data_IF_284304891305
#
_entry.id   IF_284304891305
#
_cell.length_a   1.000
_cell.length_b   1.000
_cell.length_c   1.000
_cell.angle_alpha   90.00
_cell.angle_beta   90.00
_cell.angle_gamma   90.00
#
_symmetry.space_group_name_H-M   'P 1'
#
loop_
_entity.id
_entity.type
_entity.pdbx_description
1 polymer ?
#
# COMPACT_ATOMS: atom_id res chain seq x y z
N UNK A 1 -14.62 -7.69 -6.25
CA UNK A 1 -14.28 -6.27 -6.44
C UNK A 1 -12.69 -5.25 -6.62
N UNK A 2 -12.07 -4.90 -7.05
CA UNK A 2 -10.84 -4.56 -7.09
C UNK A 2 -9.90 -4.07 -6.11
N UNK A 3 -8.87 -4.15 -5.84
CA UNK A 3 -8.47 -3.92 -4.76
C UNK A 3 -8.52 -2.08 -4.04
N UNK A 4 -8.50 -1.47 -5.68
CA UNK A 4 -8.71 -0.21 -5.35
C UNK A 4 -9.98 0.47 -4.81
N UNK A 5 -10.93 -0.48 -5.28
CA UNK A 5 -12.23 0.04 -4.70
C UNK A 5 -12.39 -0.11 -3.12
N UNK A 6 -11.66 -0.75 -2.14
CA UNK A 6 -10.92 -1.15 -1.21
C UNK A 6 -11.05 -0.10 -0.74
N UNK A 7 -9.44 0.22 -1.16
CA UNK A 7 -8.45 1.30 -0.94
C UNK A 7 -9.30 2.87 -0.74
N UNK A 8 -10.13 2.98 -1.64
CA UNK A 8 -10.87 4.02 -1.86
C UNK A 8 -11.87 4.49 -1.04
N UNK A 9 -12.14 3.46 -0.31
CA UNK A 9 -13.17 3.50 0.92
C UNK A 9 -12.32 3.46 2.05
N UNK A 10 -11.50 2.93 2.41
CA UNK A 10 -10.76 3.26 3.34
C UNK A 10 -9.93 5.20 3.26
N UNK A 11 -9.86 5.72 2.39
CA UNK A 11 -9.50 6.73 1.85
C UNK A 11 -10.72 7.83 2.34
N UNK A 12 -12.24 7.21 2.37
CA UNK A 12 -13.09 8.07 3.16
C UNK A 12 -13.27 7.58 4.51
N UNK A 13 -12.75 6.89 4.95
CA UNK A 13 -12.93 6.98 6.57
C UNK A 13 -13.05 8.24 7.19
N UNK A 14 -11.53 9.14 7.02
CA UNK A 14 -11.00 10.33 7.98
C UNK A 14 -12.27 11.42 7.79
N UNK A 15 -12.99 10.98 6.77
CA UNK A 15 -14.34 12.03 6.36
C UNK A 15 -15.33 11.96 6.93
N UNK A 16 -15.69 10.56 6.84
CA UNK A 16 -16.62 10.17 7.37
C UNK A 16 -16.78 10.07 9.10
N UNK A 17 -15.28 10.22 9.37
CA UNK A 17 -15.23 10.07 11.26
C UNK A 17 -15.34 12.14 11.17
N UNK A 18 -15.17 12.82 10.32
CA UNK A 18 -15.32 14.42 10.37
C UNK A 18 -16.76 14.67 10.14
N UNK A 19 -17.31 14.04 9.14
CA UNK A 19 -19.04 14.24 8.70
C UNK A 19 -19.27 13.75 10.51
N UNK A 20 -19.54 12.64 11.06
CA UNK A 20 -19.88 11.96 11.78
C UNK A 20 -19.65 12.85 13.36
N UNK A 21 -18.79 13.46 13.39
CA UNK A 21 -18.23 14.35 14.85
C UNK A 21 -19.00 15.74 14.58
N UNK A 22 -19.28 15.98 13.09
CA UNK A 22 -19.87 17.66 12.90
C UNK A 22 -21.42 17.52 13.03
N UNK A 23 -21.96 15.91 13.07
CA UNK A 23 -23.12 16.08 13.46
C UNK A 23 -23.40 16.03 15.09
N UNK A 24 -22.63 15.73 15.82
CA UNK A 24 -21.67 15.46 17.18
C UNK A 24 -22.05 17.35 17.61
N UNK A 25 -21.30 18.00 17.30
CA UNK A 25 -21.21 19.45 17.31
C UNK A 25 -22.00 20.20 16.93
N UNK A 26 -22.76 19.94 15.95
CA UNK A 26 -24.12 21.06 14.93
C UNK A 26 -23.63 21.83 14.12
N UNK A 27 -22.17 21.89 13.74
CA UNK A 27 -21.31 22.53 13.35
C UNK A 27 -21.94 22.03 11.79
N UNK A 28 -23.04 23.26 11.33
CA UNK A 28 -23.99 22.72 9.43
C UNK A 28 -22.67 23.13 8.92
N UNK A 29 -21.60 24.29 9.09
CA UNK A 29 -21.17 24.33 7.26
C UNK A 29 -19.86 23.04 7.55
N UNK A 30 -19.17 22.84 8.26
CA UNK A 30 -18.05 21.78 8.26
C UNK A 30 -18.73 20.41 7.88
N UNK A 31 -20.10 20.10 8.24
CA UNK A 31 -20.88 18.87 7.80
C UNK A 31 -21.27 18.79 6.60
N UNK A 32 -21.98 19.80 6.37
CA UNK A 32 -22.03 20.42 4.70
C UNK A 32 -20.82 20.29 3.84
N UNK A 33 -19.66 21.11 4.28
CA UNK A 33 -18.02 20.42 3.68
C UNK A 33 -18.09 19.53 3.24
N UNK A 34 -18.45 18.41 4.04
CA UNK A 34 -17.88 17.00 4.79
C UNK A 34 -18.70 15.85 3.84
N UNK A 35 -19.83 16.58 3.69
CA UNK A 35 -20.96 15.94 3.00
C UNK A 35 -20.44 16.18 1.60
N UNK A 36 -20.53 16.87 0.95
CA UNK A 36 -20.04 17.53 -0.53
C UNK A 36 -18.95 17.26 -1.11
N UNK A 37 -18.10 16.74 0.10
CA UNK A 37 -16.69 16.41 -0.56
C UNK A 37 -16.94 15.01 -0.63
N UNK A 38 -17.43 14.08 0.63
CA UNK A 38 -17.71 12.62 0.11
C UNK A 38 -18.34 11.89 -0.91
N UNK A 39 -19.72 13.09 -1.12
CA UNK A 39 -20.90 12.60 -2.51
C UNK A 39 -19.74 12.71 -3.65
N UNK A 40 -19.11 13.67 -3.74
CA UNK A 40 -18.23 14.62 -4.98
C UNK A 40 -17.55 13.34 -5.32
N UNK A 41 -16.82 12.94 -3.69
CA UNK A 41 -15.60 11.34 -4.34
C UNK A 41 -16.21 10.56 -4.63
N UNK A 42 -17.27 9.81 -3.94
CA UNK A 42 -18.32 8.47 -4.24
C UNK A 42 -18.06 8.82 -5.49
N UNK A 43 -18.52 9.82 -6.33
CA UNK A 43 -19.38 9.85 -7.75
C UNK A 43 -18.00 10.24 -8.85
N UNK A 44 -17.39 10.93 -8.18
CA UNK A 44 -15.53 10.97 -9.57
C UNK A 44 -15.45 9.11 -9.60
N UNK A 45 -15.29 8.62 -8.11
CA UNK A 45 -15.01 7.51 -7.94
C UNK A 45 -15.58 6.44 -9.22
N UNK A 46 -17.01 6.01 -8.22
CA UNK A 46 -17.69 5.29 -9.46
C UNK A 46 -17.89 5.66 -10.88
N UNK A 47 -17.76 6.92 -11.40
CA UNK A 47 -18.11 7.07 -12.55
C UNK A 47 -16.85 7.07 -13.71
N UNK A 48 -15.77 6.35 -12.53
CA UNK A 48 -14.41 6.04 -13.60
C UNK A 48 -14.69 4.90 -13.03
N UNK A 49 -14.77 4.14 -12.02
CA UNK A 49 -14.67 2.67 -12.40
C UNK A 49 -15.40 2.05 -12.76
N UNK A 50 -16.67 2.34 -13.26
CA UNK A 50 -18.12 1.56 -13.38
C UNK A 50 -17.74 1.69 -14.99
N UNK A 51 -17.51 2.83 -15.66
CA UNK A 51 -17.36 2.24 -17.26
C UNK A 51 -16.14 1.53 -17.47
N UNK A 52 -14.96 1.20 -16.76
CA UNK A 52 -14.03 0.55 -16.97
C UNK A 52 -14.23 -0.61 -16.70
N UNK A 53 -15.18 -1.03 -15.68
CA UNK A 53 -15.72 -2.44 -15.69
C UNK A 53 -16.47 -3.01 -16.39
N UNK A 54 -17.41 -2.26 -17.03
CA UNK A 54 -18.20 -2.48 -17.94
C UNK A 54 -17.47 -2.90 -19.90
N UNK A 55 -16.63 -1.61 -19.58
CA UNK A 55 -15.83 -1.92 -21.02
C UNK A 55 -15.04 -3.41 -20.60
N UNK A 56 -14.30 -3.56 -19.57
CA UNK A 56 -13.66 -5.21 -19.48
C UNK A 56 -14.66 -6.32 -19.78
N UNK A 57 -15.97 -5.99 -19.02
CA UNK A 57 -16.89 -7.69 -19.08
C UNK A 57 -17.11 -7.30 -20.76
N UNK A 58 -17.16 -6.04 -21.55
CA UNK A 58 -17.46 -6.32 -22.70
C UNK A 58 -16.87 -7.03 -23.57
N UNK A 59 -15.61 -6.59 -23.53
CA UNK A 59 -14.20 -7.14 -24.64
C UNK A 59 -13.85 -8.44 -23.93
N UNK A 60 -14.09 -8.69 -22.90
CA UNK A 60 -13.46 -9.80 -22.49
C UNK A 60 -14.66 -10.92 -21.70
N UNK A 61 -15.82 -10.82 -22.42
CA UNK A 61 -16.89 -11.82 -21.69
C UNK A 61 -17.52 -11.73 -20.57
N UNK A 62 -15.85 -11.16 -19.46
CA UNK A 62 -16.15 -11.57 -17.76
C UNK A 62 -15.17 -10.48 -17.07
N UNK A 63 -15.37 -10.30 -16.05
CA UNK A 63 -14.61 -9.40 -15.07
C UNK A 63 -13.46 -9.78 -14.84
N UNK A 64 -12.49 -9.55 -16.34
CA UNK A 64 -11.18 -10.24 -15.96
C UNK A 64 -9.82 -9.78 -15.16
N UNK A 65 -10.08 -8.34 -15.14
CA UNK A 65 -9.26 -7.79 -13.90
C UNK A 65 -9.84 -7.40 -12.04
N UNK A 66 -10.86 -8.56 -12.18
CA UNK A 66 -11.80 -7.90 -10.85
C UNK A 66 -11.82 -9.35 -10.48
N UNK A 67 -11.71 -10.19 -10.70
CA UNK A 67 -11.57 -11.89 -10.39
C UNK A 67 -10.75 -12.52 -10.04
N UNK A 68 -9.44 -12.04 -10.66
CA UNK A 68 -8.07 -12.87 -10.15
C UNK A 68 -7.47 -12.44 -8.65
N UNK A 69 -8.11 -11.18 -7.82
CA UNK A 69 -7.77 -10.96 -6.39
C UNK A 69 -8.12 -12.05 -5.78
N UNK A 70 -8.63 -12.88 -5.77
CA UNK A 70 -9.22 -14.13 -4.79
C UNK A 70 -7.64 -15.20 -5.22
N UNK A 71 -7.49 -15.44 -6.60
CA UNK A 71 -6.23 -16.76 -6.91
C UNK A 71 -5.23 -15.47 -6.36
N UNK A 72 -4.94 -14.46 -6.33
CA UNK A 72 -3.56 -13.44 -5.55
C UNK A 72 -3.95 -13.72 -4.20
N UNK A 73 -4.82 -13.70 -3.43
CA UNK A 73 -4.61 -13.95 -2.03
C UNK A 73 -4.44 -15.31 -1.72
N UNK A 74 -5.28 -16.23 -2.45
CA UNK A 74 -4.97 -17.68 -2.00
C UNK A 74 -3.17 -17.73 -2.10
N UNK A 75 -2.85 -17.22 -3.03
CA UNK A 75 -1.00 -17.88 -3.53
C UNK A 75 -0.63 -16.99 -2.69
N UNK A 76 -0.86 -15.39 -2.35
CA UNK A 76 -0.02 -14.75 -1.09
C UNK A 76 -0.23 -15.47 -0.01
N UNK A 77 -0.98 -16.41 0.58
CA UNK A 77 -1.02 -17.06 1.89
C UNK A 77 -0.25 -18.05 1.39
N UNK A 78 -0.41 -18.90 0.55
CA UNK A 78 0.58 -19.96 0.11
C UNK A 78 2.17 -19.42 0.39
N UNK A 79 2.48 -18.75 -0.65
CA UNK A 79 3.90 -18.19 -0.46
C UNK A 79 4.26 -17.92 0.87
N UNK A 80 3.39 -17.43 1.86
CA UNK A 80 4.19 -17.19 2.80
C UNK A 80 3.51 -18.43 4.22
N UNK A 81 3.08 -19.20 4.46
CA UNK A 81 2.62 -20.27 5.02
C UNK A 81 3.58 -21.20 4.40
N UNK A 82 3.59 -21.68 3.47
CA UNK A 82 4.28 -22.96 2.94
C UNK A 82 5.52 -23.57 3.11
N UNK A 83 6.68 -22.47 3.27
CA UNK A 83 8.03 -22.53 3.33
C UNK A 83 7.87 -22.70 5.01
N UNK A 84 8.84 -23.44 5.44
CA UNK A 84 9.17 -23.51 6.85
C UNK A 84 10.32 -21.97 7.38
N UNK A 85 9.24 -21.71 8.19
CA UNK A 85 10.17 -20.48 9.06
C UNK A 85 11.34 -20.66 9.60
N UNK A 86 12.06 -19.98 8.82
CA UNK A 86 13.56 -20.05 8.82
C UNK A 86 14.16 -18.48 9.25
N UNK A 87 15.62 -18.60 9.97
CA UNK A 87 16.01 -17.24 10.28
C UNK A 87 16.71 -16.88 9.14
N UNK A 88 17.09 -17.35 7.99
CA UNK A 88 17.88 -17.28 6.33
C UNK A 88 16.35 -16.98 5.70
N UNK A 89 15.35 -17.59 5.51
CA UNK A 89 14.24 -17.14 5.29
C UNK A 89 13.68 -15.47 5.65
N UNK A 90 13.74 -15.57 6.69
CA UNK A 90 13.43 -14.24 7.58
C UNK A 90 14.34 -13.14 6.85
N UNK A 91 15.70 -13.55 6.65
CA UNK A 91 16.86 -12.67 6.54
C UNK A 91 16.73 -12.13 4.40
N UNK A 92 16.25 -13.52 3.96
CA UNK A 92 16.29 -13.36 2.51
C UNK A 92 14.40 -12.12 2.51
N UNK A 93 13.49 -12.82 3.35
CA UNK A 93 12.66 -11.51 2.57
C UNK A 93 13.21 -9.92 3.18
N UNK A 94 13.74 -9.81 4.41
CA UNK A 94 14.28 -8.51 4.81
C UNK A 94 15.31 -8.09 3.79
N UNK A 95 16.16 -8.46 3.29
CA UNK A 95 17.18 -8.40 1.85
C UNK A 95 15.81 -7.84 0.49
N UNK A 96 14.83 -8.73 0.36
CA UNK A 96 14.32 -7.84 -0.85
C UNK A 96 13.22 -6.67 -0.75
N UNK A 97 13.52 -6.25 0.65
CA UNK A 97 12.68 -5.00 0.49
C UNK A 97 13.10 -4.16 -0.07
N UNK A 98 14.62 -3.78 -0.73
CA UNK A 98 14.94 -2.89 -1.54
C UNK A 98 15.27 -3.20 -2.99
N UNK A 99 14.43 -4.11 -2.88
CA UNK A 99 13.74 -5.14 -4.25
C UNK A 99 14.64 -6.08 -4.23
N UNK A 100 14.11 -7.44 -5.38
CA UNK A 100 14.75 -8.45 -5.67
C UNK A 100 16.09 -8.80 -5.91
N UNK A 101 16.52 -7.59 -6.65
CA UNK A 101 17.87 -7.43 -7.18
C UNK A 101 18.42 -7.54 -5.56
N UNK A 102 18.73 -6.68 -4.75
CA UNK A 102 19.34 -6.67 -3.44
C UNK A 102 19.20 -8.29 -2.92
N UNK A 103 17.97 -9.34 -2.82
CA UNK A 103 17.86 -10.65 -2.01
C UNK A 103 18.95 -11.55 -3.28
N UNK A 104 19.28 -11.38 -4.54
CA UNK A 104 19.74 -12.54 -5.36
C UNK A 104 21.33 -12.30 -5.08
N UNK A 105 21.78 -11.04 -4.10
CA UNK A 105 23.04 -10.78 -3.87
C UNK A 105 23.85 -11.83 -3.17
N UNK A 106 22.73 -11.92 -1.87
CA UNK A 106 23.02 -12.61 -1.00
C UNK A 106 22.32 -14.02 -0.57
N UNK A 107 20.92 -14.30 -1.42
CA UNK A 107 20.34 -15.86 -1.17
C UNK A 107 20.36 -16.49 -2.34
N UNK A 108 19.87 -17.56 -2.32
CA UNK A 108 19.47 -18.34 -3.45
C UNK A 108 18.49 -18.00 -4.77
N UNK A 109 17.96 -18.49 -5.77
CA UNK A 109 17.07 -17.98 -6.24
C UNK A 109 15.94 -18.34 -6.03
N UNK A 110 15.64 -19.71 -5.35
CA UNK A 110 14.68 -19.97 -5.11
C UNK A 110 13.72 -19.11 -3.31
N UNK A 111 15.01 -18.82 -2.53
CA UNK A 111 14.89 -18.42 -1.30
C UNK A 111 14.05 -17.20 -1.84
N UNK A 112 14.86 -15.96 -2.78
CA UNK A 112 14.53 -14.91 -3.29
C UNK A 112 12.81 -15.28 -3.95
N UNK A 113 12.47 -16.40 -4.96
CA UNK A 113 11.23 -16.43 -5.45
C UNK A 113 10.33 -16.81 -4.32
N UNK A 114 9.99 -16.85 -2.92
CA UNK A 114 9.51 -17.29 -2.10
C UNK A 114 9.02 -15.17 -1.72
N UNK A 115 10.08 -14.27 -2.17
CA UNK A 115 10.04 -12.77 -1.83
C UNK A 115 9.11 -12.29 -3.62
N UNK A 116 8.98 -12.58 -4.54
CA UNK A 116 8.43 -12.09 -5.53
C UNK A 116 7.04 -12.57 -5.77
N UNK A 117 6.34 -11.96 -6.65
CA UNK A 117 4.82 -11.99 -6.90
C UNK A 117 4.14 -13.22 -7.92
N UNK A 118 5.40 -14.04 -8.90
CA UNK A 118 5.23 -14.68 -9.91
C UNK A 118 4.35 -15.72 -9.14
N UNK A 119 4.72 -16.15 -8.00
CA UNK A 119 3.86 -17.68 -7.29
C UNK A 119 2.34 -17.35 -6.99
N UNK A 120 2.04 -15.95 -7.41
CA UNK A 120 0.45 -15.50 -6.97
C UNK A 120 -0.69 -16.20 -7.86
N UNK A 121 -0.24 -16.09 -8.93
CA UNK A 121 -0.70 -16.49 -10.30
C UNK A 121 -1.72 -17.83 -10.89
N UNK A 122 -0.70 -18.98 -10.28
CA UNK A 122 -0.74 -20.69 -10.58
C UNK A 122 -0.61 -21.23 -9.34
N UNK A 123 -1.10 -21.77 -8.81
CA UNK A 123 -1.22 -22.38 -7.39
C UNK A 123 -1.52 -24.04 -8.30
N UNK A 124 -0.87 -25.16 -7.78
CA UNK A 124 -1.37 -26.27 -8.04
C UNK A 124 -2.98 -26.48 -7.41
N UNK A 125 -3.22 -26.65 -6.15
CA UNK A 125 -4.41 -26.01 -4.60
C UNK A 125 -5.46 -25.51 -5.54
N UNK A 126 -5.16 -24.72 -6.53
CA UNK A 126 -6.42 -23.91 -6.81
C UNK A 126 -7.66 -24.47 -7.91
N UNK A 127 -8.83 -24.89 -7.68
CA UNK A 127 -9.89 -25.79 -8.53
C UNK A 127 -9.81 -24.87 -9.88
N UNK A 128 -9.78 -26.10 -10.72
CA UNK A 128 -9.57 -25.54 -12.29
C UNK A 128 -10.47 -24.66 -12.24
N UNK A 129 -10.35 -24.54 -13.93
CA UNK A 129 -11.45 -23.06 -14.49
C UNK A 129 -12.62 -24.09 -15.20
N UNK A 130 -12.82 -25.20 -15.58
CA UNK A 130 -13.53 -26.12 -16.28
C UNK A 130 -14.55 -26.57 -15.51
N UNK A 131 -14.11 -26.52 -14.08
CA UNK A 131 -14.87 -27.60 -13.53
C UNK A 131 -16.03 -27.02 -12.41
N UNK A 132 -15.84 -25.70 -12.63
CA UNK A 132 -16.97 -25.00 -11.62
C UNK A 132 -17.13 -23.81 -12.12
N UNK A 133 -18.67 -23.01 -12.04
CA UNK A 133 -19.15 -21.66 -12.20
C UNK A 133 -17.87 -20.78 -11.00
N UNK A 134 -17.96 -19.66 -11.72
CA UNK A 134 -17.52 -18.36 -11.34
C UNK A 134 -17.52 -18.12 -10.10
N UNK A 135 -18.49 -18.03 -9.55
CA UNK A 135 -18.94 -17.88 -8.24
C UNK A 135 -18.80 -18.97 -7.35
N UNK A 136 -19.22 -20.10 -7.18
CA UNK A 136 -18.80 -20.98 -6.60
C UNK A 136 -17.37 -21.56 -6.28
N UNK A 137 -16.42 -21.37 -7.44
CA UNK A 137 -14.79 -21.15 -7.63
C UNK A 137 -14.50 -20.03 -6.12
N UNK A 138 -15.62 -18.94 -7.20
CA UNK A 138 -14.60 -17.34 -5.95
C UNK A 138 -14.83 -18.17 -4.38
N UNK A 139 -15.47 -18.48 -4.14
CA UNK A 139 -16.04 -19.18 -2.53
C UNK A 139 -15.51 -20.20 -2.09
N UNK A 140 -14.93 -20.96 -3.21
CA UNK A 140 -14.23 -22.05 -2.71
C UNK A 140 -12.75 -21.85 -2.48
N UNK A 141 -12.21 -21.04 -3.26
CA UNK A 141 -10.95 -20.50 -3.20
C UNK A 141 -10.70 -19.70 -2.17
N UNK A 142 -11.96 -18.81 -1.64
CA UNK A 142 -11.75 -18.05 -0.42
C UNK A 142 -11.54 -18.87 0.99
N UNK A 143 -12.37 -19.77 0.64
CA UNK A 143 -12.33 -20.74 2.09
C UNK A 143 -10.80 -21.44 1.95
N UNK A 144 -10.24 -21.21 1.12
CA UNK A 144 -8.97 -22.31 0.98
C UNK A 144 -8.14 -21.07 1.04
N UNK A 145 -8.08 -19.98 1.28
CA UNK A 145 -7.13 -18.87 1.47
C UNK A 145 -7.37 -19.13 2.86
N UNK A 146 -8.36 -18.60 3.87
CA UNK A 146 -8.66 -18.56 4.90
C UNK A 146 -8.35 -20.21 5.46
N UNK A 147 -8.40 -21.13 5.51
CA UNK A 147 -7.44 -22.63 5.80
C UNK A 147 -6.44 -22.44 5.70
N UNK A 148 -5.70 -21.32 4.13
CA UNK A 148 -4.16 -21.65 4.58
C UNK A 148 -3.50 -20.72 5.48
N UNK A 149 -4.41 -19.48 5.77
CA UNK A 149 -4.05 -18.28 6.77
C UNK A 149 -4.20 -19.10 8.31
N UNK A 150 -5.25 -19.76 8.75
CA UNK A 150 -5.22 -20.76 9.72
C UNK A 150 -4.41 -21.78 9.96
N UNK A 151 -3.45 -22.03 8.91
CA UNK A 151 -2.55 -23.17 9.08
C UNK A 151 -1.28 -22.48 10.04
N UNK A 152 -0.84 -21.16 9.56
CA UNK A 152 0.28 -20.51 10.24
C UNK A 152 -0.11 -19.29 10.85
N UNK A 153 -0.95 -18.98 11.41
CA UNK A 153 -1.35 -17.31 11.21
C UNK A 153 -0.06 -15.85 12.06
N UNK A 154 0.41 -17.21 12.98
CA UNK A 154 2.00 -15.86 13.04
C UNK A 154 2.92 -15.80 11.81
N UNK A 155 3.22 -16.61 11.44
CA UNK A 155 4.26 -16.40 10.35
C UNK A 155 3.37 -15.69 9.36
N UNK A 156 2.20 -16.43 8.98
CA UNK A 156 1.24 -15.17 7.56
C UNK A 156 1.89 -13.73 7.99
N UNK A 157 1.35 -13.34 9.38
CA UNK A 157 1.07 -12.04 9.57
C UNK A 157 2.70 -11.07 9.36
N UNK A 158 3.42 -12.25 10.32
CA UNK A 158 4.99 -11.78 10.27
C UNK A 158 5.49 -11.49 8.80
N UNK A 159 5.30 -11.90 7.74
CA UNK A 159 5.89 -12.41 6.53
C UNK A 159 4.70 -11.02 5.88
N UNK A 160 3.24 -10.80 6.13
CA UNK A 160 2.82 -9.57 5.76
C UNK A 160 3.15 -8.15 6.30
N UNK A 161 3.80 -8.19 7.25
CA UNK A 161 4.53 -7.30 8.07
C UNK A 161 5.64 -6.82 7.54
N UNK A 162 6.69 -7.78 7.06
CA UNK A 162 7.85 -7.94 5.81
C UNK A 162 7.77 -6.97 5.19
N UNK A 163 6.74 -7.57 4.10
CA UNK A 163 5.66 -7.16 3.38
C UNK A 163 6.01 -6.12 2.88
N UNK A 164 4.98 -5.16 4.05
CA UNK A 164 4.55 -4.08 4.12
C UNK A 164 5.77 -2.54 3.90
N UNK A 165 6.92 -3.53 4.48
CA UNK A 165 8.28 -2.70 4.74
C UNK A 165 8.75 -1.99 3.35
N UNK A 166 8.24 -2.86 2.50
CA UNK A 166 8.58 -2.47 0.51
C UNK A 166 8.29 -0.57 0.22
N UNK A 167 6.65 -0.60 1.16
CA UNK A 167 6.10 0.40 0.26
C UNK A 167 6.90 1.77 0.40
N UNK A 168 7.87 2.03 1.56
CA UNK A 168 8.43 2.92 1.73
C UNK A 168 10.24 3.53 0.07
N UNK A 169 9.93 2.11 -0.19
CA UNK A 169 10.83 1.94 -1.32
C UNK A 169 10.30 2.20 -2.86
N UNK A 170 9.44 3.73 -2.71
CA UNK A 170 8.76 4.10 -3.89
C UNK A 170 9.43 4.58 -4.55
N UNK A 171 10.52 4.85 -4.50
CA UNK A 171 11.23 5.49 -5.94
C UNK A 171 11.89 4.33 -6.68
N UNK A 172 11.25 4.54 -8.43
CA UNK A 172 12.44 3.70 -9.29
C UNK A 172 13.07 4.70 -10.68
N UNK A 173 14.10 4.73 -10.27
CA UNK A 173 14.78 5.35 -11.67
C UNK A 173 14.21 5.77 -12.50
N UNK A 174 13.34 4.09 -13.17
CA UNK A 174 12.65 3.74 -14.39
C UNK A 174 11.66 3.91 -14.17
N UNK A 175 10.48 4.71 -15.37
CA UNK A 175 9.07 4.72 -15.42
C UNK A 175 9.17 4.05 -16.31
N UNK A 176 8.39 2.56 -16.49
CA UNK A 176 8.81 2.09 -17.26
C UNK A 176 7.86 2.15 -18.87
N UNK A 177 7.28 2.91 -18.96
CA UNK A 177 6.36 3.71 -19.77
C UNK A 177 7.30 5.49 -20.74
N UNK A 178 8.62 5.43 -20.10
CA UNK A 178 8.89 6.35 -20.48
C UNK A 178 10.19 5.94 -21.43
N UNK A 179 10.97 6.23 -23.06
CA UNK A 179 11.95 6.12 -23.14
C UNK A 179 12.74 7.33 -23.24
N UNK A 180 13.55 7.23 -22.32
CA UNK A 180 14.77 7.50 -21.32
C UNK A 180 15.57 7.56 -22.63
N UNK A 181 16.31 8.97 -23.14
CA UNK A 181 17.85 9.01 -23.77
C UNK A 181 18.63 8.08 -23.59
N UNK A 182 19.37 7.90 -24.36
CA UNK A 182 20.59 6.40 -23.76
C UNK A 182 21.45 7.15 -23.07
N UNK A 183 21.85 8.07 -22.15
CA UNK A 183 22.98 8.55 -21.38
C UNK A 183 22.34 8.81 -20.42
N UNK A 184 20.80 8.94 -20.29
CA UNK A 184 20.17 8.97 -19.02
C UNK A 184 19.75 7.34 -18.14
N UNK A 185 19.62 6.48 -19.38
CA UNK A 185 19.24 5.05 -19.67
C UNK A 185 20.27 4.58 -18.49
N UNK A 186 21.66 4.70 -19.00
CA UNK A 186 23.01 4.34 -18.66
C UNK A 186 23.28 4.96 -17.63
N UNK A 187 22.73 6.25 -16.72
CA UNK A 187 22.59 6.53 -15.55
C UNK A 187 21.77 5.67 -14.69
N UNK A 188 20.58 5.67 -15.32
CA UNK A 188 19.26 4.96 -14.43
C UNK A 188 19.89 3.16 -14.27
N UNK A 189 20.89 2.85 -15.21
CA UNK A 189 20.77 1.60 -15.00
C UNK A 189 22.33 1.55 -14.33
N UNK A 190 22.86 2.50 -13.53
CA UNK A 190 24.13 2.29 -13.18
C UNK A 190 23.35 2.14 -11.05
N UNK A 191 24.25 1.06 -10.54
CA UNK A 191 23.64 -0.02 -9.74
C UNK A 191 23.72 0.68 -8.45
N UNK A 192 25.20 1.58 -8.23
CA UNK A 192 25.45 2.80 -6.99
C UNK A 192 24.28 3.91 -7.62
N UNK A 193 24.14 4.25 -8.53
CA UNK A 193 22.88 5.58 -8.40
C UNK A 193 21.27 5.20 -8.04
N UNK A 194 21.15 3.92 -8.49
CA UNK A 194 19.47 3.72 -8.68
C UNK A 194 19.59 2.64 -6.86
N UNK A 195 20.27 2.57 -6.45
CA UNK A 195 20.25 1.92 -4.99
C UNK A 195 20.66 3.29 -3.93
N UNK A 196 21.77 3.90 -4.58
CA UNK A 196 21.96 5.40 -3.99
C UNK A 196 20.41 5.73 -3.57
N UNK A 197 19.95 6.62 -4.57
CA UNK A 197 18.44 7.04 -5.02
C UNK A 197 17.40 6.68 -4.09
N UNK A 198 17.40 5.14 -4.20
CA UNK A 198 15.71 4.29 -3.77
C UNK A 198 16.59 4.47 -2.20
N UNK A 199 17.39 4.02 -1.46
CA UNK A 199 18.24 4.07 -0.22
C UNK A 199 17.78 5.42 0.73
N UNK A 200 18.32 6.70 0.05
CA UNK A 200 18.23 8.14 0.04
C UNK A 200 16.37 8.40 0.40
N UNK A 201 15.75 8.09 -0.65
CA UNK A 201 14.56 8.23 -0.76
C UNK A 201 13.87 7.62 0.76
N UNK A 202 13.76 6.31 0.55
CA UNK A 202 13.38 5.55 1.74
C UNK A 202 13.74 5.81 3.17
N UNK A 203 14.84 6.41 3.17
CA UNK A 203 15.47 6.47 4.55
C UNK A 203 14.58 7.92 4.76
N UNK A 204 14.55 9.25 3.98
CA UNK A 204 13.51 10.13 4.35
C UNK A 204 12.37 9.45 4.92
N UNK A 205 11.91 8.56 3.67
CA UNK A 205 10.40 8.16 4.08
C UNK A 205 9.70 7.78 5.13
N UNK A 206 11.40 7.10 5.86
CA UNK A 206 10.66 6.29 7.03
C UNK A 206 11.47 7.39 8.13
N UNK A 207 12.35 8.43 7.99
CA UNK A 207 12.26 9.61 9.17
C UNK A 207 10.92 10.29 9.12
N UNK A 208 10.56 10.74 7.70
CA UNK A 208 9.34 11.61 7.74
C UNK A 208 7.99 10.90 8.89
N UNK A 209 7.98 9.07 8.16
CA UNK A 209 6.48 8.42 8.88
C UNK A 209 6.97 8.61 10.36
N UNK A 210 7.91 8.27 11.00
CA UNK A 210 8.30 8.16 12.12
C UNK A 210 8.06 9.36 13.37
N UNK A 211 8.03 10.16 12.68
CA UNK A 211 8.14 11.66 13.24
C UNK A 211 7.22 12.29 12.97
N UNK A 212 6.29 11.86 12.19
CA UNK A 212 4.80 12.01 12.36
C UNK A 212 4.29 11.48 12.65
N UNK A 213 4.73 10.03 13.65
CA UNK A 213 4.34 9.07 14.29
C UNK A 213 4.47 9.78 15.98
N UNK A 214 5.41 9.68 16.07
CA UNK A 214 5.83 10.88 17.12
C UNK A 214 5.11 11.72 17.83
N UNK A 215 4.82 12.90 16.64
CA UNK A 215 4.41 13.90 16.59
C UNK A 215 2.89 14.07 17.35
N UNK A 216 1.75 12.91 16.49
CA UNK A 216 0.93 12.27 17.03
C UNK A 216 0.57 11.46 18.06
N UNK A 217 1.81 10.85 18.38
CA UNK A 217 1.53 10.21 19.94
C UNK A 217 2.04 11.35 20.70
N UNK A 218 2.87 12.84 20.57
CA UNK A 218 2.59 13.29 21.89
C UNK A 218 1.31 14.44 21.33
N UNK A 219 1.04 14.61 20.93
CA UNK A 219 -0.14 15.33 20.95
C UNK A 219 -2.00 14.84 20.73
N UNK A 220 -1.78 13.25 21.05
CA UNK A 220 -3.12 12.83 20.98
C UNK A 220 -4.48 13.41 21.54
N UNK A 221 -3.82 13.94 22.57
CA UNK A 221 -4.85 14.30 23.51
C UNK A 221 -5.63 15.52 22.43
N UNK A 222 -5.10 16.37 21.57
CA UNK A 222 -5.50 17.55 20.71
C UNK A 222 -5.39 16.73 19.33
N UNK A 223 -5.51 15.77 18.83
CA UNK A 223 -6.53 15.22 17.77
C UNK A 223 -7.48 15.43 17.14
N UNK A 224 -8.07 15.02 18.05
CA UNK A 224 -10.05 15.42 17.71
C UNK A 224 -10.83 16.37 18.51
N UNK A 225 -9.53 17.45 18.41
CA UNK A 225 -10.36 18.84 19.47
C UNK A 225 -10.92 19.72 17.87
N UNK A 226 -12.12 19.55 17.98
CA UNK A 226 -12.85 20.50 16.91
C UNK A 226 -12.92 21.99 17.34
N UNK A 227 -12.66 22.26 18.70
CA UNK A 227 -12.88 23.44 19.04
C UNK A 227 -12.15 24.32 18.21
N UNK A 228 -12.26 25.56 18.15
CA UNK A 228 -11.79 26.73 16.87
C UNK A 228 -10.47 26.63 17.20
N UNK A 229 -9.26 26.37 18.40
CA UNK A 229 -8.24 26.21 18.80
C UNK A 229 -7.02 25.03 17.98
N UNK A 230 -8.20 24.17 17.78
CA UNK A 230 -7.37 22.81 17.12
C UNK A 230 -6.20 23.28 16.52
N UNK A 231 -5.67 22.23 16.24
CA UNK A 231 -4.35 22.12 15.22
C UNK A 231 -4.60 21.35 13.74
N UNK A 232 -4.67 22.64 12.80
CA UNK A 232 -4.97 21.60 11.81
C UNK A 232 -4.33 20.93 10.98
N UNK A 233 -3.22 21.16 11.61
CA UNK A 233 -1.55 20.57 11.03
C UNK A 233 -1.39 19.30 11.47
N UNK A 234 -2.07 18.96 12.90
CA UNK A 234 -2.05 17.95 13.32
C UNK A 234 -2.86 16.65 12.42
N UNK A 235 -4.12 16.93 12.26
CA UNK A 235 -4.96 16.15 11.78
C UNK A 235 -4.75 16.14 10.50
N UNK A 236 -4.40 16.80 9.53
CA UNK A 236 -3.72 16.48 8.32
C UNK A 236 -2.38 15.33 8.34
N UNK A 237 -1.78 15.72 9.35
CA UNK A 237 -0.74 14.55 9.62
C UNK A 237 -1.30 12.98 10.19
N UNK A 238 -2.39 13.07 10.78
CA UNK A 238 -2.94 11.81 11.24
C UNK A 238 -4.01 11.36 9.99
N UNK A 239 -4.50 12.45 9.15
CA UNK A 239 -5.04 11.43 7.93
C UNK A 239 -4.08 10.95 6.89
N UNK A 240 -2.82 12.03 6.73
CA UNK A 240 -1.87 11.66 6.11
C UNK A 240 -0.88 10.03 6.29
N UNK A 241 -1.35 9.90 7.28
CA UNK A 241 -0.61 8.35 8.00
C UNK A 241 -1.26 7.28 7.93
N UNK A 242 -2.98 7.44 8.48
CA UNK A 242 -3.94 6.83 8.23
C UNK A 242 -4.14 6.00 6.65
N UNK A 243 -3.95 7.31 5.87
CA UNK A 243 -4.36 6.73 4.36
C UNK A 243 -2.52 6.01 4.14
N UNK A 244 -1.54 6.43 4.36
CA UNK A 244 -0.42 5.55 4.48
C UNK A 244 -0.59 4.08 4.51
N UNK A 245 -1.34 3.62 5.60
CA UNK A 245 -0.98 2.45 6.37
C UNK A 245 -2.21 1.81 6.13
N UNK A 246 -3.09 2.66 5.93
CA UNK A 246 -4.12 1.49 4.95
C UNK A 246 -3.82 1.26 3.72
N UNK A 247 -3.17 2.02 2.86
CA UNK A 247 -2.76 1.68 1.71
C UNK A 247 -1.50 0.76 1.72
N UNK A 248 -0.66 1.16 2.66
CA UNK A 248 0.51 -0.12 3.19
C UNK A 248 -0.23 -1.40 3.57
N UNK A 249 -1.30 -1.64 4.05
CA UNK A 249 -1.61 -3.15 4.74
C UNK A 249 -2.27 -3.84 3.68
N UNK A 250 -3.04 -2.73 2.77
CA UNK A 250 -3.64 -3.22 1.84
C UNK A 250 -2.87 -4.16 0.78
N UNK A 251 -1.73 -3.26 0.61
CA UNK A 251 -0.95 -3.81 -0.35
C UNK A 251 -0.07 -4.74 0.44
N UNK A 252 0.49 -4.97 1.45
CA UNK A 252 1.00 -6.14 2.39
C UNK A 252 -0.29 -7.53 2.18
N UNK A 253 -1.44 -7.17 2.32
CA UNK A 253 -2.61 -8.22 2.68
C UNK A 253 -2.36 -8.58 0.98
N UNK A 254 -2.54 -7.67 -0.48
CA UNK A 254 -2.87 -8.44 -1.40
C UNK A 254 -1.31 -8.60 -2.47
N UNK A 255 -0.19 -8.50 -1.45
CA UNK A 255 1.50 -8.46 -2.49
C UNK A 255 1.02 -7.98 -3.67
N UNK A 256 1.02 -6.72 -3.48
CA UNK A 256 0.63 -5.83 -5.01
C UNK A 256 1.97 -5.21 -5.79
N UNK A 257 2.19 -4.84 -7.02
CA UNK A 257 3.18 -4.71 -7.32
C UNK A 257 4.08 -3.33 -6.67
N UNK A 258 4.78 -3.04 -5.96
CA UNK A 258 5.79 -1.71 -5.73
C UNK A 258 5.24 -0.84 -6.32
N UNK A 259 5.10 -0.53 -7.88
CA UNK A 259 4.93 0.76 -8.45
C UNK A 259 3.78 0.88 -8.06
N UNK A 260 2.69 0.62 -7.47
CA UNK A 260 1.33 1.12 -7.26
C UNK A 260 1.65 2.30 -6.06
N UNK A 261 2.67 2.08 -5.02
CA UNK A 261 3.30 3.29 -4.33
C UNK A 261 2.91 4.48 -4.59
N UNK A 262 3.20 4.61 -6.23
CA UNK A 262 2.41 5.74 -6.67
C UNK A 262 1.53 6.65 -6.15
N UNK A 263 0.06 5.82 -5.70
CA UNK A 263 -0.61 6.64 -5.38
C UNK A 263 -1.05 7.17 -3.93
N UNK A 264 0.59 6.84 -3.26
CA UNK A 264 0.83 7.38 -1.82
C UNK A 264 2.06 8.40 -1.75
N UNK A 265 3.01 8.23 -2.62
CA UNK A 265 3.64 9.20 -2.94
C UNK A 265 3.98 10.65 -2.70
N UNK A 266 2.52 11.47 -3.09
CA UNK A 266 2.92 12.70 -2.53
C UNK A 266 1.91 13.18 -1.21
N UNK A 267 1.99 11.34 -0.44
CA UNK A 267 1.40 11.93 0.83
C UNK A 267 2.98 11.73 1.64
N UNK A 268 3.94 10.82 0.89
CA UNK A 268 5.37 10.38 1.64
C UNK A 268 6.14 11.69 1.57
N UNK A 269 5.66 12.47 0.71
CA UNK A 269 6.66 13.84 0.03
C UNK A 269 5.97 14.93 0.97
N UNK A 270 5.07 14.73 1.48
CA UNK A 270 4.26 15.36 2.63
C UNK A 270 4.86 15.50 3.53
N UNK A 271 4.77 13.82 4.05
CA UNK A 271 5.84 14.03 5.79
C UNK A 271 6.74 13.90 5.45
N UNK A 272 7.73 13.74 4.38
CA UNK A 272 9.32 14.22 4.44
C UNK A 272 9.32 15.95 4.26
N UNK A 273 8.40 16.70 3.48
CA UNK A 273 8.57 18.26 3.60
C UNK A 273 7.93 18.38 4.99
N UNK A 274 7.41 17.96 5.47
CA UNK A 274 7.09 18.65 6.91
C UNK A 274 8.38 18.04 7.50
N UNK A 275 8.66 16.78 7.89
CA UNK A 275 9.83 16.39 8.71
C UNK A 275 10.92 17.65 7.94
N UNK A 276 11.71 17.68 7.22
CA UNK A 276 12.61 18.64 6.53
C UNK A 276 12.15 20.24 7.59
N UNK A 277 11.43 20.49 7.37
CA UNK A 277 10.44 22.25 7.50
C UNK A 277 10.87 22.33 9.03
N UNK A 278 10.48 21.28 9.73
CA UNK A 278 10.39 21.35 11.23
C UNK A 278 11.64 20.47 12.31
N UNK A 279 12.49 20.18 11.44
CA UNK A 279 13.47 19.78 12.11
C UNK A 279 14.92 20.12 11.59
N UNK A 280 14.98 20.38 9.75
CA UNK A 280 15.95 20.76 9.52
C UNK A 280 16.20 22.30 9.45
N UNK A 281 15.44 22.96 8.71
CA UNK A 281 15.47 24.23 8.34
C UNK A 281 15.57 25.26 9.62
N UNK A 282 13.80 24.30 10.46
CA UNK A 282 14.27 25.00 11.87
C UNK A 282 15.23 25.42 13.00
N UNK A 283 15.64 24.34 12.52
CA UNK A 283 16.99 24.05 13.70
C UNK A 283 18.43 24.84 13.10
N UNK A 284 18.26 25.37 11.55
CA UNK A 284 19.13 25.92 11.16
C UNK A 284 19.16 27.37 11.32
N UNK A 285 17.67 28.28 11.19
CA UNK A 285 17.69 29.43 12.23
C UNK A 285 17.94 29.89 13.54
N UNK A 286 17.96 29.19 14.15
CA UNK A 286 18.60 29.34 15.39
C UNK A 286 20.40 29.12 15.68
N UNK A 287 21.10 28.93 14.65
CA UNK A 287 22.69 29.47 14.43
C UNK A 287 23.13 30.75 13.62
#
# INVERSE_FOLDING_TARGET
KGVFQYIFLFFLIPYFFVFINSIRIKNKGILLRSATYITLALLIFNSLIIPFKLLNKKFNDHFEFTNRYVAVLFGNAAKRVNPALSPRLVAAHLASIPGGGVCRWFFSEDECRYCEFYLADDHPELPSKKDISGDKRRAKILSLTIGKIGQKPMQYFLFMGIEALRMPFWESTQIGYVNYPSWLKRLFELSLFKNGLRTLTSLFTFLGLFYLIGLIFKHKKKLFDLSGDGNPRLIICFFTLLIIFSYTGLYAFFSIVTRYSLVIVSLYLTGIAYFINQKLLRSWKLI
#
